data_IF_824865890068
#
_entry.id   IF_824865890068
#
_cell.length_a   1.000
_cell.length_b   1.000
_cell.length_c   1.000
_cell.angle_alpha   90.00
_cell.angle_beta   90.00
_cell.angle_gamma   90.00
#
_symmetry.space_group_name_H-M   'P 1'
#
loop_
_entity.id
_entity.type
_entity.pdbx_description
1 polymer ?
#
# COMPACT_ATOMS: atom_id res chain seq x y z
N UNK A 1 -21.39 -20.03 -20.84
CA UNK A 1 -21.42 -18.66 -21.06
C UNK A 1 -20.15 -18.25 -19.44
N UNK A 2 -19.27 -17.28 -19.45
CA UNK A 2 -18.84 -16.65 -18.14
C UNK A 2 -19.71 -16.03 -17.37
N UNK A 3 -19.01 -16.40 -15.75
CA UNK A 3 -19.90 -15.27 -15.28
C UNK A 3 -18.74 -14.01 -14.69
N UNK A 4 -19.38 -12.97 -15.29
CA UNK A 4 -18.49 -11.77 -15.57
C UNK A 4 -18.48 -11.25 -13.85
N UNK A 5 -18.99 -11.81 -13.53
CA UNK A 5 -18.79 -11.39 -11.60
C UNK A 5 -17.32 -11.82 -11.29
N UNK A 6 -17.25 -13.13 -11.73
CA UNK A 6 -15.84 -13.90 -11.40
C UNK A 6 -14.66 -13.38 -12.10
N UNK A 7 -14.58 -12.55 -13.32
CA UNK A 7 -13.85 -12.27 -13.93
C UNK A 7 -13.43 -11.15 -12.57
N UNK A 8 -14.51 -10.36 -12.43
CA UNK A 8 -14.10 -9.55 -11.77
C UNK A 8 -13.54 -9.10 -10.63
N UNK A 9 -13.74 -10.78 -10.13
CA UNK A 9 -13.11 -10.94 -8.99
C UNK A 9 -11.97 -10.89 -9.05
N UNK A 10 -11.78 -12.23 -9.82
CA UNK A 10 -9.95 -12.16 -10.36
C UNK A 10 -9.51 -10.85 -10.85
N UNK A 11 -9.84 -9.88 -11.29
CA UNK A 11 -9.36 -8.49 -11.74
C UNK A 11 -9.10 -8.16 -9.99
N UNK A 12 -9.92 -7.95 -9.52
CA UNK A 12 -9.97 -6.96 -8.60
C UNK A 12 -9.04 -7.59 -7.80
N UNK A 13 -8.94 -8.79 -7.43
CA UNK A 13 -8.23 -9.20 -6.48
C UNK A 13 -6.78 -9.18 -6.90
N UNK A 14 -6.17 -9.09 -8.02
CA UNK A 14 -5.09 -8.86 -8.50
C UNK A 14 -4.57 -7.71 -8.18
N UNK A 15 -5.23 -6.39 -8.71
CA UNK A 15 -5.28 -5.16 -8.45
C UNK A 15 -4.90 -5.02 -7.01
N UNK A 16 -5.90 -5.63 -6.42
CA UNK A 16 -5.68 -5.35 -4.70
C UNK A 16 -4.11 -5.49 -4.02
N UNK A 17 -3.56 -6.49 -5.19
CA UNK A 17 -2.12 -7.42 -4.90
C UNK A 17 -0.89 -6.28 -5.02
N UNK A 18 -1.50 -5.61 -6.27
CA UNK A 18 -0.50 -4.90 -6.68
C UNK A 18 -0.40 -3.50 -5.48
N UNK A 19 -1.39 -2.96 -5.44
CA UNK A 19 -1.86 -2.31 -4.69
C UNK A 19 -1.02 -1.54 -3.58
N UNK A 20 -1.64 -2.88 -2.88
CA UNK A 20 -0.34 -3.34 -1.47
C UNK A 20 0.96 -3.34 -1.81
N UNK A 21 1.28 -4.09 -2.80
CA UNK A 21 2.67 -4.15 -2.95
C UNK A 21 3.35 -2.90 -3.14
N UNK A 22 2.79 -1.53 -3.84
CA UNK A 22 2.97 -0.32 -4.22
C UNK A 22 3.32 -0.02 -2.51
N UNK A 23 2.24 0.08 -1.90
CA UNK A 23 2.06 0.51 -0.40
C UNK A 23 2.96 0.23 0.34
N UNK A 24 3.76 -0.99 0.17
CA UNK A 24 4.57 -1.31 0.86
C UNK A 24 6.41 -1.19 0.55
N UNK A 25 6.53 -0.80 -0.84
CA UNK A 25 7.53 0.12 -1.22
C UNK A 25 7.63 1.94 -0.52
N UNK A 26 6.19 2.46 -0.62
CA UNK A 26 6.45 3.75 -0.54
C UNK A 26 6.50 3.62 0.74
N UNK A 27 5.87 2.64 1.96
CA UNK A 27 6.06 2.61 3.15
C UNK A 27 7.59 2.64 3.98
N UNK A 28 8.45 1.84 2.75
CA UNK A 28 9.77 1.48 3.00
C UNK A 28 10.90 2.64 3.16
N UNK A 29 9.97 3.18 1.44
CA UNK A 29 10.79 4.70 1.14
C UNK A 29 10.68 5.50 2.67
N UNK A 30 9.39 5.57 3.34
CA UNK A 30 9.06 6.66 4.19
C UNK A 30 9.95 6.07 5.34
N UNK A 31 9.84 4.88 5.45
CA UNK A 31 11.02 4.78 6.25
C UNK A 31 12.42 5.17 6.72
N UNK A 32 12.98 4.38 5.21
CA UNK A 32 13.89 5.13 5.03
C UNK A 32 14.43 6.73 5.21
N UNK A 33 13.34 7.36 5.33
CA UNK A 33 13.65 8.81 4.72
C UNK A 33 13.81 9.12 6.23
N UNK A 34 12.94 8.70 7.17
CA UNK A 34 12.76 8.91 8.44
C UNK A 34 13.95 8.23 9.01
N UNK A 35 14.79 7.58 8.74
CA UNK A 35 16.26 6.87 9.19
C UNK A 35 16.98 7.57 8.85
N UNK A 36 17.03 9.10 7.89
CA UNK A 36 17.95 9.74 7.45
C UNK A 36 18.93 8.52 6.18
N UNK A 37 18.42 7.53 5.43
CA UNK A 37 19.24 7.06 4.35
C UNK A 37 18.28 7.30 3.25
N UNK A 38 17.44 7.88 3.33
CA UNK A 38 16.67 8.43 1.53
C UNK A 38 16.86 9.96 1.92
N UNK A 39 17.02 11.02 0.09
CA UNK A 39 16.62 11.83 0.69
C UNK A 39 15.11 12.54 -0.62
N UNK A 40 14.49 11.22 -0.29
CA UNK A 40 13.21 11.77 -1.17
C UNK A 40 12.67 12.68 -0.01
N UNK A 41 11.25 13.58 -0.92
CA UNK A 41 10.74 14.10 -0.18
C UNK A 41 9.64 13.36 0.15
N UNK A 42 9.54 14.07 1.89
CA UNK A 42 8.82 12.93 2.99
C UNK A 42 7.53 13.08 2.61
N UNK A 43 7.06 14.37 2.25
CA UNK A 43 5.62 14.94 2.05
C UNK A 43 5.16 13.88 0.65
N UNK A 44 6.35 14.23 -0.53
CA UNK A 44 5.43 13.50 -1.64
C UNK A 44 5.35 11.78 -1.30
N UNK A 45 6.42 11.36 -0.23
CA UNK A 45 6.21 9.89 -0.39
C UNK A 45 4.37 9.49 0.27
N UNK A 46 4.69 10.56 1.63
CA UNK A 46 2.78 10.66 2.04
C UNK A 46 2.37 10.58 1.33
N UNK A 47 2.00 11.64 0.29
CA UNK A 47 0.56 12.07 -0.24
C UNK A 47 0.68 10.81 -1.08
N UNK A 48 1.56 9.99 -1.61
CA UNK A 48 1.17 9.16 -2.52
C UNK A 48 0.79 8.19 -1.59
N UNK A 49 0.79 7.54 -0.28
CA UNK A 49 0.39 6.87 0.46
C UNK A 49 -0.89 7.13 0.36
N UNK A 50 -1.42 8.05 0.76
CA UNK A 50 -2.87 8.50 1.13
C UNK A 50 -3.95 8.32 -0.35
N UNK A 51 -3.13 8.89 -1.15
CA UNK A 51 -3.32 8.84 -2.42
C UNK A 51 -4.31 7.37 -2.56
N UNK A 52 -2.92 6.54 -2.77
CA UNK A 52 -3.25 5.18 -2.99
C UNK A 52 -4.55 4.34 -1.97
N UNK A 53 -4.36 4.47 -0.29
CA UNK A 53 -5.46 4.55 0.37
C UNK A 53 -6.16 4.60 -0.08
N UNK A 54 -6.84 6.13 -0.70
CA UNK A 54 -7.78 6.82 -0.67
C UNK A 54 -8.58 5.84 -1.87
N UNK A 55 -7.74 5.79 -3.20
CA UNK A 55 -8.32 4.83 -4.28
C UNK A 55 -9.05 3.75 -3.74
N UNK A 56 -7.57 2.81 -2.78
CA UNK A 56 -8.43 1.65 -2.21
C UNK A 56 -9.61 1.59 -1.52
N UNK A 57 -10.17 2.72 -0.93
CA UNK A 57 -11.38 2.86 -0.43
C UNK A 57 -10.78 2.33 1.29
N UNK A 58 -9.77 2.28 1.45
CA UNK A 58 -8.79 1.95 2.92
C UNK A 58 -8.53 3.07 3.67
N UNK A 59 -8.94 3.18 4.95
CA UNK A 59 -8.31 3.81 6.07
C UNK A 59 -7.12 3.91 6.18
N UNK A 60 -6.23 5.04 5.94
CA UNK A 60 -5.29 4.87 6.04
C UNK A 60 -3.99 4.40 7.30
N UNK A 61 -4.50 4.84 8.51
CA UNK A 61 -4.16 4.38 9.39
C UNK A 61 -4.06 2.99 9.73
N UNK A 62 -5.03 2.76 9.74
CA UNK A 62 -5.18 1.04 9.24
C UNK A 62 -4.14 0.37 8.55
N UNK A 63 -4.34 0.91 7.37
CA UNK A 63 -3.21 0.21 6.27
C UNK A 63 -2.32 -0.15 7.14
N UNK A 64 -1.59 1.40 7.05
CA UNK A 64 -0.52 1.72 7.41
C UNK A 64 0.17 0.80 8.63
N UNK A 65 -1.00 0.02 9.29
CA UNK A 65 -0.70 -1.09 10.63
C UNK A 65 -0.39 -2.10 10.40
N UNK A 66 -1.31 -2.60 8.93
CA UNK A 66 -1.45 -3.80 8.46
C UNK A 66 0.12 -4.03 7.82
N UNK A 67 0.53 -2.73 6.97
CA UNK A 67 1.48 -3.06 6.23
C UNK A 67 2.57 -3.05 7.21
N UNK A 68 2.79 -2.58 8.00
CA UNK A 68 4.13 -2.38 9.22
C UNK A 68 3.85 -4.02 9.98
N UNK A 69 2.96 -4.44 10.02
CA UNK A 69 2.46 -5.84 10.88
C UNK A 69 3.55 -7.22 9.57
N UNK A 70 3.25 -6.69 8.05
CA UNK A 70 3.64 -7.78 7.23
C UNK A 70 4.92 -7.84 7.05
N UNK A 71 5.43 -6.56 6.90
CA UNK A 71 6.76 -6.08 6.47
C UNK A 71 7.71 -6.25 7.98
N UNK A 72 7.52 -6.17 9.15
CA UNK A 72 8.40 -6.36 10.08
C UNK A 72 8.04 -7.96 10.67
N UNK A 73 6.95 -8.83 10.14
CA UNK A 73 6.80 -9.55 11.41
C UNK A 73 6.28 -9.62 12.82
N UNK A 74 5.37 -8.46 13.13
CA UNK A 74 5.42 -8.60 14.24
C UNK A 74 4.58 -9.89 14.77
N UNK A 75 5.07 -10.26 15.82
CA UNK A 75 4.05 -11.43 16.24
C UNK A 75 3.08 -11.50 17.62
#
# INVERSE_FOLDING_TARGET
MKNPRTLNTDYDAWLRRLQVEQLKKFYRTFQAILAGQCNDDIDVVRGKIFKLCEVMGEDVHTTMEQIHDELYGIE
#
